data_IF_638075981408
#
_entry.id   IF_638075981408
#
_cell.length_a   1.000
_cell.length_b   1.000
_cell.length_c   1.000
_cell.angle_alpha   90.00
_cell.angle_beta   90.00
_cell.angle_gamma   90.00
#
_symmetry.space_group_name_H-M   'P 1'
#
loop_
_entity.id
_entity.type
_entity.pdbx_description
1 polymer ?
#
# COMPACT_ATOMS: atom_id res chain seq x y z
N UNK A 1 31.39 6.03 50.31
CA UNK A 1 30.44 6.06 51.23
C UNK A 1 29.32 7.20 50.35
N UNK A 2 27.67 6.16 50.43
CA UNK A 2 27.23 6.86 51.22
C UNK A 2 26.51 8.30 51.24
N UNK A 3 25.32 8.71 51.45
CA UNK A 3 23.48 8.51 51.35
C UNK A 3 23.39 9.78 51.22
N UNK A 4 21.92 10.14 51.11
CA UNK A 4 20.91 9.47 49.52
C UNK A 4 19.37 10.55 49.46
N UNK A 5 18.83 9.78 48.84
CA UNK A 5 17.71 10.38 48.11
C UNK A 5 16.73 10.22 49.88
N UNK A 6 15.15 10.49 49.87
CA UNK A 6 14.09 10.62 48.93
C UNK A 6 13.16 12.02 49.34
N UNK A 7 12.28 12.06 48.41
CA UNK A 7 10.68 12.08 48.88
C UNK A 7 9.76 12.57 47.30
N UNK A 8 9.22 12.33 47.05
CA UNK A 8 8.06 11.83 47.43
C UNK A 8 6.68 11.37 46.40
N UNK A 9 5.91 10.50 46.83
CA UNK A 9 4.88 10.03 46.04
C UNK A 9 3.85 10.36 46.16
N UNK A 10 2.85 10.66 44.95
CA UNK A 10 1.35 11.14 45.26
C UNK A 10 0.54 9.69 44.38
N UNK A 11 -0.34 9.23 45.00
CA UNK A 11 -1.22 8.25 44.84
C UNK A 11 -2.95 9.17 44.49
N UNK A 12 -3.19 9.20 43.38
CA UNK A 12 -5.05 9.36 43.33
C UNK A 12 -5.83 8.34 43.38
N UNK A 13 -6.77 8.20 44.03
CA UNK A 13 -7.45 6.48 44.41
C UNK A 13 -9.22 6.46 44.44
N UNK A 14 -9.70 6.85 43.01
CA UNK A 14 -11.29 6.96 43.05
C UNK A 14 -11.63 5.55 41.93
N UNK A 15 -12.59 5.08 42.31
CA UNK A 15 -13.22 4.26 43.18
C UNK A 15 -13.78 2.88 42.62
N UNK A 16 -13.56 1.86 43.51
CA UNK A 16 -14.25 0.78 43.23
C UNK A 16 -15.98 0.96 43.91
N UNK A 17 -16.78 0.31 42.89
CA UNK A 17 -18.45 0.45 43.09
C UNK A 17 -18.21 -1.48 43.12
N UNK A 18 -19.14 -1.77 43.98
CA UNK A 18 -19.54 -3.53 44.21
C UNK A 18 -20.66 -4.20 43.86
N UNK A 19 -20.21 -5.29 43.11
CA UNK A 19 -20.81 -6.75 43.46
C UNK A 19 -22.48 -6.90 43.28
N UNK A 20 -22.46 -7.86 42.74
CA UNK A 20 -23.23 -9.15 42.91
C UNK A 20 -22.27 -10.01 42.13
N UNK A 21 -22.34 -11.33 42.43
CA UNK A 21 -22.51 -12.73 41.69
C UNK A 21 -22.93 -13.76 42.64
N UNK A 22 -24.48 -14.07 42.22
CA UNK A 22 -25.14 -15.04 42.26
C UNK A 22 -25.00 -16.60 42.11
N UNK A 23 -24.15 -17.30 42.97
CA UNK A 23 -24.01 -18.73 42.65
C UNK A 23 -25.71 -19.49 41.96
N UNK A 24 -25.29 -19.39 40.91
CA UNK A 24 -26.29 -20.93 40.79
C UNK A 24 -25.49 -22.11 39.97
N UNK A 25 -25.87 -22.93 40.79
CA UNK A 25 -25.98 -24.32 40.79
C UNK A 25 -26.24 -24.76 39.28
N UNK A 26 -25.55 -25.81 38.77
CA UNK A 26 -26.30 -26.88 37.66
C UNK A 26 -25.35 -26.06 36.05
N UNK A 27 -24.84 -26.61 35.23
CA UNK A 27 -24.11 -25.97 33.93
C UNK A 27 -25.63 -26.40 32.77
N UNK A 28 -25.71 -25.49 32.19
CA UNK A 28 -25.72 -25.68 30.89
C UNK A 28 -25.88 -24.27 30.53
N UNK A 29 -24.79 -23.03 29.87
CA UNK A 29 -25.43 -22.02 29.28
C UNK A 29 -25.58 -21.98 27.67
N UNK A 30 -26.81 -22.04 27.53
CA UNK A 30 -27.05 -21.76 25.68
C UNK A 30 -27.19 -20.01 25.61
N UNK A 31 -26.08 -19.79 25.28
CA UNK A 31 -26.53 -18.32 24.70
C UNK A 31 -27.24 -17.97 23.22
N UNK A 32 -28.54 -17.50 24.03
CA UNK A 32 -29.81 -16.85 22.93
C UNK A 32 -29.68 -15.18 22.78
N UNK A 33 -28.70 -15.01 21.59
CA UNK A 33 -29.00 -13.46 21.31
C UNK A 33 -30.26 -13.56 20.94
N UNK A 34 -31.11 -12.64 20.86
CA UNK A 34 -32.21 -12.01 21.27
C UNK A 34 -31.98 -10.83 19.52
N UNK A 35 -32.45 -10.81 18.55
CA UNK A 35 -32.11 -10.22 17.46
C UNK A 35 -33.45 -9.45 17.60
N UNK A 36 -33.57 -8.46 17.31
CA UNK A 36 -34.92 -7.63 17.40
C UNK A 36 -35.21 -7.27 15.90
N UNK A 37 -35.77 -7.96 15.07
CA UNK A 37 -35.95 -7.98 13.73
C UNK A 37 -37.26 -6.67 13.56
N UNK A 38 -36.47 -5.70 13.22
CA UNK A 38 -37.33 -4.60 12.56
C UNK A 38 -38.15 -5.12 11.13
N UNK A 39 -39.10 -5.08 11.28
CA UNK A 39 -40.04 -5.53 10.44
C UNK A 39 -40.63 -4.61 9.32
N UNK A 40 -40.08 -4.13 8.34
CA UNK A 40 -40.61 -2.98 7.21
C UNK A 40 -41.29 -3.34 6.39
N UNK A 41 -42.66 -3.06 6.58
CA UNK A 41 -43.76 -3.99 5.31
C UNK A 41 -43.56 -2.53 4.45
N UNK A 42 -43.15 -2.82 3.38
CA UNK A 42 -43.25 -2.18 2.36
C UNK A 42 -44.27 -3.11 1.15
N UNK A 43 -45.40 -2.35 1.28
CA UNK A 43 -46.47 -2.12 0.32
C UNK A 43 -46.41 -1.99 -0.71
N UNK A 44 -45.74 -3.07 -1.76
CA UNK A 44 -45.71 -3.42 -3.25
C UNK A 44 -47.28 -3.64 -4.15
N UNK A 45 -47.15 -2.21 -4.81
CA UNK A 45 -48.42 -2.32 -6.24
C UNK A 45 -48.73 -3.91 -6.69
N UNK A 46 -49.42 -4.38 -6.70
CA UNK A 46 -49.60 -5.29 -7.97
C UNK A 46 -49.70 -4.90 -8.95
N UNK A 47 -48.28 -5.31 -9.58
CA UNK A 47 -48.21 -5.64 -11.38
C UNK A 47 -48.32 -7.31 -11.71
N UNK A 48 -49.19 -7.01 -12.57
CA UNK A 48 -49.13 -8.98 -13.29
C UNK A 48 -48.29 -8.62 -14.32
N UNK A 49 -47.29 -9.11 -13.87
CA UNK A 49 -46.41 -9.37 -15.11
C UNK A 49 -46.20 -10.83 -15.33
N UNK A 50 -46.01 -10.83 -16.78
CA UNK A 50 -46.09 -12.20 -17.51
C UNK A 50 -45.29 -13.08 -16.77
N UNK A 51 -45.29 -14.23 -16.89
CA UNK A 51 -44.03 -15.42 -16.57
C UNK A 51 -43.22 -15.57 -17.29
N UNK A 52 -43.05 -14.88 -18.64
CA UNK A 52 -41.51 -14.59 -19.66
C UNK A 52 -40.78 -13.58 -19.28
N UNK A 53 -41.13 -12.84 -18.60
CA UNK A 53 -40.56 -11.70 -18.27
C UNK A 53 -39.52 -11.72 -16.73
N UNK A 54 -40.50 -12.70 -15.55
CA UNK A 54 -39.89 -13.10 -14.48
C UNK A 54 -38.25 -13.84 -14.72
N UNK A 55 -38.32 -15.27 -16.10
CA UNK A 55 -37.30 -15.33 -16.33
C UNK A 55 -36.36 -14.50 -16.56
N UNK A 56 -36.26 -13.43 -17.59
CA UNK A 56 -35.36 -12.66 -17.95
C UNK A 56 -34.51 -11.90 -16.57
N UNK A 57 -35.58 -11.47 -15.69
CA UNK A 57 -34.81 -11.01 -14.61
C UNK A 57 -34.07 -11.90 -13.56
N UNK A 58 -34.25 -13.23 -13.81
CA UNK A 58 -33.55 -14.16 -13.02
C UNK A 58 -32.22 -14.71 -13.28
N UNK A 59 -31.94 -14.43 -14.82
CA UNK A 59 -30.81 -14.40 -15.67
C UNK A 59 -29.54 -12.88 -15.45
N UNK A 60 -30.31 -12.06 -15.17
CA UNK A 60 -29.69 -10.36 -15.46
C UNK A 60 -29.25 -10.53 -13.30
N UNK A 61 -30.33 -10.68 -12.29
CA UNK A 61 -29.91 -11.08 -11.13
C UNK A 61 -28.43 -12.11 -10.66
N UNK A 62 -28.42 -13.16 -11.78
CA UNK A 62 -27.24 -13.93 -10.94
C UNK A 62 -25.63 -14.07 -11.53
N UNK A 63 -25.34 -12.43 -11.54
CA UNK A 63 -24.08 -12.13 -12.27
C UNK A 63 -23.65 -11.04 -11.52
N UNK A 64 -24.02 -10.56 -10.44
CA UNK A 64 -23.83 -9.77 -9.30
C UNK A 64 -23.11 -10.33 -7.59
N UNK A 65 -23.05 -11.85 -7.56
CA UNK A 65 -22.65 -12.39 -6.49
C UNK A 65 -21.61 -13.44 -6.44
N UNK A 66 -20.82 -12.98 -7.48
CA UNK A 66 -19.16 -14.06 -7.12
C UNK A 66 -18.01 -13.01 -6.92
N UNK A 67 -18.19 -12.27 -6.26
CA UNK A 67 -16.84 -11.50 -5.55
C UNK A 67 -16.78 -12.49 -4.40
N UNK A 68 -15.40 -13.60 -4.44
CA UNK A 68 -15.06 -14.06 -3.44
C UNK A 68 -14.39 -13.39 -3.02
N UNK A 69 -14.91 -12.74 -1.40
CA UNK A 69 -13.89 -12.36 -0.33
C UNK A 69 -13.08 -13.25 -0.22
N UNK A 70 -11.84 -12.79 -0.75
CA UNK A 70 -10.27 -13.33 -0.56
C UNK A 70 -10.12 -12.98 0.95
N UNK A 71 -9.11 -13.67 1.40
CA UNK A 71 -8.97 -12.74 2.96
C UNK A 71 -8.24 -11.38 2.51
N UNK A 72 -8.55 -10.99 2.53
CA UNK A 72 -8.20 -9.33 4.07
C UNK A 72 -7.19 -10.11 4.82
N UNK A 73 -6.08 -10.24 4.71
CA UNK A 73 -5.42 -10.57 5.89
C UNK A 73 -5.52 -9.84 7.33
N UNK A 74 -6.52 -10.17 7.56
CA UNK A 74 -6.94 -8.96 9.16
C UNK A 74 -6.17 -9.44 10.48
N UNK A 75 -4.59 -9.09 10.09
CA UNK A 75 -3.68 -9.27 11.43
C UNK A 75 -4.35 -8.50 12.22
N UNK A 76 -5.30 -8.36 13.35
CA UNK A 76 -5.40 -7.81 14.54
C UNK A 76 -3.94 -8.19 15.61
N UNK A 77 -3.20 -7.36 15.38
CA UNK A 77 -2.51 -7.14 16.30
C UNK A 77 -3.10 -5.70 17.31
N UNK A 78 -3.19 -6.52 18.68
CA UNK A 78 -3.61 -5.71 19.66
C UNK A 78 -4.86 -5.34 19.73
N UNK A 79 -5.97 -5.45 18.35
CA UNK A 79 -7.51 -5.13 17.99
C UNK A 79 -7.07 -4.18 16.97
N UNK A 80 -6.36 -3.76 16.65
CA UNK A 80 -6.21 -2.99 15.31
C UNK A 80 -6.52 -3.24 13.88
N UNK A 81 -7.43 -3.06 13.02
CA UNK A 81 -7.54 -3.27 11.61
C UNK A 81 -6.67 -3.45 10.64
N UNK A 82 -5.52 -4.11 10.83
CA UNK A 82 -4.49 -3.54 9.80
C UNK A 82 -4.44 -4.38 8.51
N UNK A 83 -3.98 -3.77 7.37
CA UNK A 83 -4.38 -3.73 5.98
C UNK A 83 -2.72 -3.61 5.54
N UNK A 84 -2.39 -4.36 4.47
CA UNK A 84 -1.39 -3.87 3.62
C UNK A 84 -1.29 -3.66 2.11
N UNK A 85 -0.62 -2.40 2.56
CA UNK A 85 -0.33 -1.48 1.53
C UNK A 85 1.40 -1.72 0.87
N UNK A 86 1.70 -0.52 -0.21
CA UNK A 86 2.74 -0.74 -0.58
C UNK A 86 3.57 -0.24 0.77
N UNK A 87 5.13 -1.00 1.00
CA UNK A 87 5.55 -0.62 1.89
C UNK A 87 4.87 -1.09 3.65
N UNK A 88 4.22 -1.88 3.12
CA UNK A 88 3.94 -3.14 4.54
C UNK A 88 2.13 -2.83 5.35
N UNK A 89 2.30 -3.22 6.48
CA UNK A 89 1.05 -3.33 7.30
C UNK A 89 0.78 -1.55 7.95
N UNK A 90 -0.13 -1.37 7.85
CA UNK A 90 -0.65 -0.15 8.32
C UNK A 90 -2.44 -0.62 8.97
N UNK A 91 -2.98 0.42 10.03
CA UNK A 91 -4.15 0.64 9.82
C UNK A 91 -5.30 0.63 8.86
N UNK A 92 -6.27 -0.01 8.80
CA UNK A 92 -7.01 0.79 8.15
C UNK A 92 -7.74 1.99 8.11
N UNK A 93 -7.98 2.76 9.47
CA UNK A 93 -8.19 4.09 9.64
C UNK A 93 -7.44 4.72 9.13
N UNK A 94 -5.64 4.51 8.91
CA UNK A 94 -4.32 5.52 8.06
C UNK A 94 -4.74 5.46 6.68
N UNK A 95 -5.46 4.76 5.81
CA UNK A 95 -5.46 4.53 4.38
C UNK A 95 -6.85 5.23 3.78
N UNK A 96 -6.44 6.28 3.32
CA UNK A 96 -6.95 7.64 3.08
C UNK A 96 -6.97 7.39 1.36
N UNK A 97 -8.29 6.97 0.47
CA UNK A 97 -8.71 7.65 -0.61
C UNK A 97 -8.17 9.11 -0.93
N UNK A 98 -7.58 9.19 -1.95
CA UNK A 98 -7.70 10.82 -2.90
C UNK A 98 -8.87 10.54 -3.41
N UNK A 99 -9.63 12.00 -3.40
CA UNK A 99 -10.55 11.92 -5.01
C UNK A 99 -9.71 12.94 -5.89
N UNK A 100 -10.24 12.06 -6.97
CA UNK A 100 -9.92 13.52 -8.10
C UNK A 100 -9.84 14.76 -8.51
N UNK A 101 -8.62 15.57 -8.41
CA UNK A 101 -8.37 17.09 -8.09
C UNK A 101 -8.09 17.37 -6.94
N UNK A 102 -7.90 16.06 -5.63
CA UNK A 102 -7.61 16.78 -4.76
C UNK A 102 -6.40 16.61 -4.52
N UNK A 103 -5.43 17.08 -3.17
CA UNK A 103 -4.19 16.93 -2.92
C UNK A 103 -3.75 16.94 -2.04
N UNK A 104 -2.29 16.16 -1.29
CA UNK A 104 -1.75 16.21 0.22
C UNK A 104 -1.06 17.18 0.28
N UNK A 105 -1.16 17.84 1.06
CA UNK A 105 0.00 18.76 2.00
C UNK A 105 0.37 17.97 3.25
N UNK A 106 1.97 17.85 3.29
CA UNK A 106 2.74 17.26 4.31
C UNK A 106 3.54 18.50 4.78
N UNK A 107 3.66 18.80 5.83
CA UNK A 107 4.60 19.57 6.65
C UNK A 107 5.34 18.47 7.52
N UNK A 108 6.24 19.16 8.61
CA UNK A 108 7.05 18.72 9.53
C UNK A 108 6.21 17.84 10.48
N UNK A 109 5.33 18.09 10.73
CA UNK A 109 4.53 17.42 12.18
C UNK A 109 2.91 17.22 11.04
N UNK A 110 2.77 17.53 10.19
CA UNK A 110 1.02 17.75 9.50
C UNK A 110 0.95 16.82 8.07
N UNK A 111 -0.21 16.04 8.10
CA UNK A 111 -0.61 15.70 6.60
C UNK A 111 -2.09 16.60 6.51
N UNK A 112 -2.39 16.93 5.71
CA UNK A 112 -3.91 17.28 5.37
C UNK A 112 -4.06 16.77 3.24
N UNK A 113 -5.64 16.21 3.75
CA UNK A 113 -5.61 15.75 2.57
C UNK A 113 -6.54 17.11 2.21
N UNK A 114 -6.33 18.28 1.04
CA UNK A 114 -6.99 19.08 0.67
C UNK A 114 -8.07 18.61 -0.65
N UNK A 115 -9.29 19.06 -0.51
CA UNK A 115 -10.17 18.85 -1.80
C UNK A 115 -10.05 19.75 -3.27
N UNK A 116 -10.58 19.25 -4.56
CA UNK A 116 -10.33 20.52 -5.24
C UNK A 116 -10.90 21.99 -5.15
N UNK A 117 -11.72 22.06 -4.33
CA UNK A 117 -12.07 23.09 -3.76
C UNK A 117 -11.57 23.79 -2.91
N UNK A 118 -10.29 23.47 -2.59
CA UNK A 118 -9.78 24.09 -0.94
C UNK A 118 -10.12 23.68 0.05
N UNK A 119 -11.22 22.80 0.12
CA UNK A 119 -11.47 22.27 1.78
C UNK A 119 -10.81 21.03 2.42
N UNK A 120 -10.65 20.96 3.49
CA UNK A 120 -10.31 20.08 4.46
C UNK A 120 -11.03 18.94 4.15
N UNK A 121 -10.73 17.61 4.14
CA UNK A 121 -11.64 16.26 3.88
C UNK A 121 -10.60 15.63 4.89
N UNK A 122 -9.43 15.43 5.07
CA UNK A 122 -8.42 14.70 6.35
C UNK A 122 -7.22 15.71 6.76
N UNK A 123 -7.57 15.26 7.96
CA UNK A 123 -5.87 16.18 8.68
C UNK A 123 -5.60 14.99 10.14
N UNK A 124 -4.25 14.83 9.97
CA UNK A 124 -3.44 14.23 10.85
C UNK A 124 -2.10 14.87 11.08
N UNK A 125 -1.77 14.52 12.40
CA UNK A 125 -0.50 15.05 12.79
C UNK A 125 0.34 13.64 12.76
N UNK A 126 1.47 13.82 12.03
CA UNK A 126 2.62 12.88 11.78
C UNK A 126 3.61 12.76 13.18
N UNK A 127 3.64 11.84 13.63
CA UNK A 127 4.69 10.90 14.53
C UNK A 127 5.24 10.40 13.94
N UNK A 128 6.84 10.90 14.41
CA UNK A 128 8.25 10.37 13.93
C UNK A 128 8.28 9.04 13.60
N UNK A 129 7.40 8.38 14.50
CA UNK A 129 7.31 6.61 14.61
C UNK A 129 7.01 6.34 13.01
N UNK A 130 8.51 6.00 12.21
CA UNK A 130 7.33 5.14 10.83
C UNK A 130 7.25 4.10 11.33
N UNK A 131 6.66 3.23 10.43
CA UNK A 131 6.12 1.67 10.68
C UNK A 131 7.25 0.96 10.55
N UNK A 132 8.14 1.16 11.56
CA UNK A 132 9.58 0.66 11.72
C UNK A 132 10.08 -0.41 12.65
N UNK A 133 8.90 -1.49 12.25
CA UNK A 133 9.33 -2.98 12.80
C UNK A 133 7.96 -4.07 12.09
N UNK A 134 8.08 -4.40 11.03
CA UNK A 134 7.84 -5.16 10.31
C UNK A 134 8.59 -6.58 11.15
N UNK A 135 8.72 -6.65 12.45
CA UNK A 135 9.38 -8.17 12.49
C UNK A 135 8.38 -9.32 12.78
N UNK A 136 8.25 -9.71 11.37
CA UNK A 136 7.78 -10.95 11.22
C UNK A 136 9.06 -11.86 11.91
N UNK A 137 8.79 -12.64 13.23
CA UNK A 137 9.61 -13.49 13.43
C UNK A 137 10.07 -15.02 12.34
N UNK A 138 11.45 -15.00 12.79
CA UNK A 138 11.96 -15.96 11.48
C UNK A 138 11.17 -17.36 12.51
N UNK A 139 10.80 -17.87 12.45
CA UNK A 139 10.51 -19.46 13.32
C UNK A 139 11.40 -20.70 12.14
N UNK A 140 12.04 -21.13 12.84
CA UNK A 140 13.03 -22.16 12.24
C UNK A 140 12.18 -23.54 11.34
N UNK A 141 12.98 -23.90 10.93
CA UNK A 141 12.24 -25.15 9.60
C UNK A 141 11.70 -26.48 9.99
N UNK A 142 10.34 -26.07 9.02
CA UNK A 142 9.94 -27.96 9.36
C UNK A 142 9.35 -27.92 8.16
N UNK A 143 9.88 -28.94 7.09
CA UNK A 143 9.43 -29.76 6.26
C UNK A 143 8.62 -29.16 5.35
N UNK A 144 8.10 -28.37 4.80
CA UNK A 144 6.86 -27.89 3.79
C UNK A 144 7.34 -26.31 2.56
N UNK A 145 7.10 -26.74 1.53
CA UNK A 145 7.83 -25.35 1.10
C UNK A 145 6.97 -24.00 2.26
N UNK A 146 8.43 -23.24 1.99
CA UNK A 146 8.46 -22.31 3.07
C UNK A 146 7.18 -21.04 2.19
N UNK A 147 6.49 -19.86 2.80
CA UNK A 147 5.92 -18.93 2.47
C UNK A 147 6.95 -17.84 1.55
N UNK A 148 7.09 -17.06 0.63
CA UNK A 148 7.91 -16.19 -0.17
C UNK A 148 7.96 -15.16 1.21
N UNK A 149 9.35 -14.58 1.42
CA UNK A 149 9.59 -13.39 2.04
C UNK A 149 8.60 -12.38 1.66
N UNK A 150 8.02 -11.67 2.72
CA UNK A 150 6.78 -10.48 2.51
C UNK A 150 7.86 -9.00 3.33
N UNK A 151 7.30 -8.32 2.05
CA UNK A 151 7.84 -7.22 2.39
C UNK A 151 8.99 -6.71 0.88
N UNK A 152 9.85 -6.06 1.21
CA UNK A 152 10.70 -5.66 0.02
C UNK A 152 11.77 -6.81 -0.15
N UNK A 153 11.48 -7.63 -1.38
CA UNK A 153 11.87 -9.01 -2.08
C UNK A 153 13.01 -8.76 -2.87
N UNK A 154 12.68 -7.40 -3.52
CA UNK A 154 13.79 -7.27 -4.90
C UNK A 154 13.49 -5.67 -4.80
N UNK A 155 14.68 -5.04 -5.38
CA UNK A 155 14.84 -3.61 -5.03
C UNK A 155 16.19 -3.32 -5.30
N UNK A 156 16.60 -1.62 -6.32
CA UNK A 156 17.39 -1.41 -6.39
C UNK A 156 17.27 0.21 -5.76
N UNK A 157 17.98 0.68 -5.24
CA UNK A 157 17.84 2.67 -4.89
C UNK A 157 19.41 3.14 -5.19
N UNK A 158 19.43 4.42 -5.13
CA UNK A 158 20.34 5.04 -5.36
C UNK A 158 20.31 6.75 -4.54
N UNK A 159 21.11 6.96 -4.04
CA UNK A 159 20.87 8.52 -3.18
C UNK A 159 21.23 9.46 -4.17
N UNK A 160 20.91 10.78 -4.90
CA UNK A 160 21.07 11.74 -5.08
C UNK A 160 22.19 12.59 -4.02
N UNK A 161 23.28 12.61 -4.01
CA UNK A 161 24.04 13.26 -3.21
C UNK A 161 24.50 14.59 -3.98
N UNK A 162 23.75 15.01 -4.75
CA UNK A 162 24.57 16.32 -5.81
C UNK A 162 23.55 17.33 -5.01
N UNK A 163 24.06 18.94 -5.14
CA UNK A 163 23.79 19.82 -4.96
C UNK A 163 22.57 20.38 -5.83
N UNK A 164 21.99 19.24 -6.63
CA UNK A 164 20.96 20.20 -7.19
C UNK A 164 19.97 18.94 -7.26
N UNK A 165 18.50 19.22 -6.46
CA UNK A 165 17.82 18.42 -6.13
C UNK A 165 16.99 17.68 -7.29
N UNK A 166 16.63 16.36 -6.84
CA UNK A 166 15.48 15.71 -8.10
C UNK A 166 14.13 16.65 -8.26
N UNK A 167 14.00 16.66 -9.80
CA UNK A 167 12.86 17.36 -10.29
C UNK A 167 12.42 16.31 -11.19
N UNK A 168 12.76 15.29 -11.80
CA UNK A 168 11.79 14.47 -12.35
C UNK A 168 12.37 12.87 -11.93
N UNK A 169 11.44 12.15 -11.65
CA UNK A 169 12.04 10.28 -11.87
C UNK A 169 11.24 9.59 -12.56
N UNK A 170 11.56 8.93 -13.86
CA UNK A 170 10.69 8.45 -14.30
C UNK A 170 11.20 6.75 -14.81
N UNK A 171 10.19 5.54 -15.23
CA UNK A 171 10.98 4.45 -15.55
C UNK A 171 9.80 3.73 -16.45
N UNK A 172 10.05 3.08 -16.98
CA UNK A 172 9.25 2.30 -17.78
C UNK A 172 9.31 0.87 -17.55
N UNK A 173 8.06 0.05 -17.72
CA UNK A 173 8.12 -1.69 -17.97
C UNK A 173 6.65 -2.41 -18.04
N UNK A 174 6.99 -3.19 -18.74
CA UNK A 174 5.67 -4.27 -19.14
C UNK A 174 5.17 -4.33 -17.74
N UNK A 175 3.72 -4.52 -17.74
CA UNK A 175 2.93 -5.49 -16.77
C UNK A 175 3.36 -7.02 -17.15
N UNK A 176 3.32 -7.81 -15.75
CA UNK A 176 4.34 -8.81 -15.91
C UNK A 176 2.98 -9.79 -16.66
N UNK A 177 3.25 -11.11 -16.99
CA UNK A 177 2.33 -12.01 -17.30
C UNK A 177 1.16 -12.05 -15.49
N UNK A 178 0.18 -12.16 -15.79
CA UNK A 178 -0.66 -13.03 -14.50
C UNK A 178 0.06 -14.23 -13.89
N UNK A 179 0.33 -14.15 -12.51
CA UNK A 179 0.69 -15.26 -11.91
C UNK A 179 0.05 -16.53 -12.54
N UNK A 180 0.71 -17.83 -12.14
CA UNK A 180 0.27 -19.04 -12.71
C UNK A 180 -0.98 -19.77 -12.18
N UNK A 181 -0.86 -19.29 -10.71
CA UNK A 181 -1.70 -19.25 -9.63
C UNK A 181 -2.40 -18.00 -9.29
N UNK A 182 -3.90 -17.73 -8.71
CA UNK A 182 -4.12 -16.65 -7.77
C UNK A 182 -4.82 -17.20 -6.43
N UNK A 183 -3.75 -16.90 -5.14
CA UNK A 183 -4.26 -17.58 -3.91
C UNK A 183 -4.28 -16.67 -3.41
N UNK A 184 -4.31 -15.24 -3.52
CA UNK A 184 -4.31 -14.12 -2.20
C UNK A 184 -2.97 -13.38 -2.44
N UNK A 185 -2.22 -13.64 -3.42
CA UNK A 185 -0.96 -12.72 -3.72
C UNK A 185 -1.44 -11.61 -3.74
N UNK A 186 -0.47 -10.38 -2.83
CA UNK A 186 -0.41 -9.43 -3.06
C UNK A 186 0.74 -8.82 -3.55
N UNK A 187 1.13 -8.31 -4.80
CA UNK A 187 2.24 -7.86 -5.45
C UNK A 187 2.61 -6.48 -5.80
N UNK A 188 3.22 -6.01 -5.46
CA UNK A 188 3.44 -4.58 -6.09
C UNK A 188 4.90 -4.12 -6.90
N UNK A 189 4.51 -3.18 -8.23
CA UNK A 189 6.17 -2.78 -8.64
C UNK A 189 6.02 -1.33 -9.31
N UNK A 190 7.11 -0.87 -8.33
CA UNK A 190 7.11 0.66 -8.27
C UNK A 190 8.72 1.20 -8.56
N UNK A 191 8.86 2.35 -9.76
CA UNK A 191 9.23 3.39 -9.13
C UNK A 191 8.64 4.55 -8.41
N UNK A 192 10.16 4.48 -7.34
CA UNK A 192 9.69 5.82 -6.26
C UNK A 192 10.53 6.60 -6.05
N UNK A 193 10.21 7.60 -4.81
CA UNK A 193 11.06 8.97 -4.38
C UNK A 193 10.85 9.29 -2.58
N UNK A 194 12.33 9.24 -2.36
CA UNK A 194 12.11 8.79 -0.70
C UNK A 194 12.86 10.09 -0.13
N UNK A 195 12.21 11.16 0.99
CA UNK A 195 13.41 11.67 1.46
C UNK A 195 14.35 10.84 2.62
N UNK A 196 15.23 11.75 3.03
CA UNK A 196 16.35 11.39 3.68
C UNK A 196 16.32 11.39 5.21
N UNK A 197 14.66 11.65 5.92
CA UNK A 197 14.41 11.40 6.86
C UNK A 197 13.89 9.57 6.51
N UNK A 198 14.18 9.39 5.60
CA UNK A 198 13.23 7.85 5.39
C UNK A 198 11.94 7.66 5.85
N UNK A 199 10.98 8.87 6.32
CA UNK A 199 9.92 8.59 6.81
C UNK A 199 8.43 9.17 5.96
N UNK A 200 9.16 9.18 4.53
CA UNK A 200 7.76 9.12 3.34
C UNK A 200 7.97 8.44 2.16
N UNK A 201 7.60 8.25 1.36
CA UNK A 201 7.55 7.57 -0.03
C UNK A 201 6.45 7.81 -1.28
N UNK A 202 6.58 8.46 -2.04
CA UNK A 202 6.05 8.58 -3.17
C UNK A 202 5.95 7.37 -4.30
N UNK A 203 5.13 7.12 -4.92
CA UNK A 203 5.16 6.47 -5.83
C UNK A 203 4.31 5.77 -6.81
N UNK A 204 4.37 6.14 -8.04
CA UNK A 204 3.06 5.08 -8.86
C UNK A 204 3.16 3.83 -9.01
N UNK A 205 2.74 2.98 -8.81
CA UNK A 205 2.41 1.61 -8.35
C UNK A 205 1.25 0.66 -9.37
N UNK A 206 2.43 -0.28 -10.30
CA UNK A 206 1.61 -1.47 -10.65
C UNK A 206 1.20 -2.33 -9.39
N UNK A 207 -0.08 -2.57 -9.18
CA UNK A 207 -0.35 -3.68 -8.49
C UNK A 207 -0.80 -4.87 -8.49
N UNK A 208 -0.87 -6.10 -8.61
CA UNK A 208 -1.87 -7.72 -8.21
C UNK A 208 -2.44 -8.15 -7.12
N UNK A 209 -3.68 -8.27 -7.16
CA UNK A 209 -4.14 -8.59 -5.92
C UNK A 209 -4.95 -7.72 -5.16
N UNK A 210 -5.82 -8.03 -4.17
CA UNK A 210 -6.59 -7.32 -3.40
C UNK A 210 -5.90 -6.27 -2.17
N UNK A 211 -5.52 -5.00 -2.41
CA UNK A 211 -5.48 -3.93 -1.32
C UNK A 211 -6.54 -3.32 -0.78
N UNK A 212 -6.19 -2.30 0.13
CA UNK A 212 -7.36 -1.49 0.43
C UNK A 212 -7.56 -0.61 -0.42
N UNK A 213 -6.56 -0.12 -2.09
CA UNK A 213 -7.64 0.55 -3.13
C UNK A 213 -8.08 0.10 -3.76
N UNK A 214 -8.43 -1.72 -3.42
CA UNK A 214 -9.43 -2.21 -4.92
C UNK A 214 -8.45 -3.36 -4.90
N UNK A 215 -8.60 -4.00 -6.44
CA UNK A 215 -7.83 -5.06 -6.78
C UNK A 215 -8.81 -6.13 -6.64
N UNK A 216 -8.35 -6.90 -7.63
CA UNK A 216 -8.38 -8.37 -7.63
C UNK A 216 -7.81 -9.58 -8.20
N UNK A 217 -7.71 -10.62 -8.86
CA UNK A 217 -6.67 -11.03 -9.60
C UNK A 217 -6.61 -10.94 -11.23
N UNK A 218 -6.03 -9.44 -10.53
CA UNK A 218 -6.23 -8.52 -12.10
C UNK A 218 -4.65 -7.44 -11.89
N UNK A 219 -3.90 -6.91 -12.93
CA UNK A 219 -3.26 -5.74 -12.70
C UNK A 219 -3.77 -4.87 -12.40
N UNK A 220 -3.61 -3.96 -11.85
CA UNK A 220 -4.11 -2.48 -11.43
C UNK A 220 -3.10 -1.39 -11.03
N UNK A 221 -2.78 0.07 -11.69
CA UNK A 221 -2.30 0.82 -11.31
C UNK A 221 -3.05 1.89 -10.33
N UNK A 222 -1.92 2.29 -9.54
CA UNK A 222 -2.46 3.91 -8.90
C UNK A 222 -1.30 4.56 -8.56
N UNK A 223 -0.96 5.87 -8.03
CA UNK A 223 -0.31 6.55 -6.97
C UNK A 223 -0.05 6.62 -5.80
N UNK A 224 0.62 5.80 -4.54
CA UNK A 224 0.45 6.62 -3.65
C UNK A 224 1.71 6.96 -2.97
N UNK A 225 1.47 7.60 -1.77
CA UNK A 225 1.95 7.95 -1.11
C UNK A 225 1.89 8.15 0.17
N UNK A 226 2.92 7.59 1.02
CA UNK A 226 2.84 7.16 2.30
C UNK A 226 4.03 8.32 3.06
N UNK A 227 3.08 8.63 4.73
CA UNK A 227 4.23 9.22 5.29
C UNK A 227 3.74 8.96 6.90
N UNK A 228 5.08 8.75 7.34
CA UNK A 228 4.70 8.57 8.72
C UNK A 228 3.75 7.06 9.11
N UNK A 229 2.79 7.22 9.73
CA UNK A 229 1.67 6.07 9.76
C UNK A 229 0.73 6.16 9.08
N UNK A 230 0.93 6.90 8.07
CA UNK A 230 -0.55 7.26 6.88
C UNK A 230 -0.47 7.22 5.54
N UNK A 231 -1.29 6.67 4.90
CA UNK A 231 -0.85 6.23 3.25
C UNK A 231 -2.11 6.63 2.40
N UNK A 232 -1.96 7.33 1.54
CA UNK A 232 -2.67 8.14 0.56
C UNK A 232 -2.57 7.32 -0.77
N UNK A 233 -3.70 7.34 -1.32
CA UNK A 233 -3.94 6.67 -2.57
C UNK A 233 -4.85 7.09 -3.58
N UNK A 234 -4.60 7.47 -5.24
CA UNK A 234 -5.39 7.62 -6.07
C UNK A 234 -5.85 6.49 -6.37
N UNK A 235 -7.12 6.71 -6.94
CA UNK A 235 -7.97 5.42 -7.60
C UNK A 235 -7.59 4.75 -8.30
N UNK A 236 -7.77 3.44 -8.31
CA UNK A 236 -7.33 2.09 -9.19
C UNK A 236 -7.75 2.24 -10.63
N UNK A 237 -6.54 2.16 -11.61
CA UNK A 237 -7.47 1.77 -13.19
C UNK A 237 -6.85 0.54 -13.76
N UNK A 238 -7.51 -0.30 -13.81
CA UNK A 238 -7.07 -1.87 -14.59
C UNK A 238 -6.10 -1.94 -15.76
N UNK A 239 -5.46 -2.58 -15.79
CA UNK A 239 -4.61 -2.32 -16.70
C UNK A 239 -4.04 -4.32 -17.26
N UNK A 240 -3.50 -4.14 -18.17
CA UNK A 240 -3.36 -5.46 -19.27
C UNK A 240 -1.69 -6.11 -18.96
N UNK A 241 -1.92 -7.10 -18.85
CA UNK A 241 -0.13 -8.36 -18.73
C UNK A 241 0.42 -7.95 -20.50
N UNK A 242 1.49 -7.35 -20.18
CA UNK A 242 2.26 -7.14 -21.68
C UNK A 242 2.11 -5.56 -22.20
N UNK A 243 1.19 -4.47 -21.37
CA UNK A 243 0.91 -3.28 -21.62
C UNK A 243 2.16 -2.78 -20.60
N UNK A 244 2.88 -1.81 -21.32
CA UNK A 244 3.76 -0.60 -21.21
C UNK A 244 3.30 -0.06 -20.22
N UNK A 245 3.98 0.66 -19.29
CA UNK A 245 3.26 1.52 -18.52
C UNK A 245 4.99 2.33 -18.14
N UNK A 246 4.37 3.91 -18.34
CA UNK A 246 5.47 4.73 -17.63
C UNK A 246 5.30 5.15 -16.36
N UNK A 247 6.01 5.15 -15.43
CA UNK A 247 5.37 5.67 -14.07
C UNK A 247 6.66 6.97 -14.07
N UNK A 248 5.88 7.95 -13.68
CA UNK A 248 6.74 9.10 -13.38
C UNK A 248 5.97 9.77 -12.44
N UNK A 249 7.65 10.90 -11.60
CA UNK A 249 6.73 11.97 -10.69
C UNK A 249 8.04 13.15 -11.01
N UNK A 250 7.06 14.13 -11.19
CA UNK A 250 7.77 15.42 -11.30
C UNK A 250 7.35 16.33 -10.50
N UNK A 251 8.14 17.32 -10.01
CA UNK A 251 8.49 18.58 -9.34
C UNK A 251 7.86 19.63 -10.30
N UNK A 252 6.99 20.02 -9.40
CA UNK A 252 6.46 21.48 -10.16
C UNK A 252 6.49 22.83 -9.51
N UNK A 253 7.55 22.86 -8.31
CA UNK A 253 8.25 23.95 -7.56
C UNK A 253 9.64 24.09 -7.38
N UNK A 254 10.32 25.34 -7.48
CA UNK A 254 11.49 25.50 -7.35
C UNK A 254 12.18 25.07 -5.90
N UNK A 255 11.28 25.72 -5.41
CA UNK A 255 11.61 25.99 -3.59
C UNK A 255 10.63 25.17 -2.68
N UNK A 256 10.27 24.96 -1.60
CA UNK A 256 9.65 24.23 -0.45
C UNK A 256 8.77 25.21 -0.13
N UNK A 257 7.08 24.77 -0.28
CA UNK A 257 7.06 23.21 -0.13
C UNK A 257 7.11 22.80 -2.03
N UNK A 258 7.10 21.70 -1.87
CA UNK A 258 7.79 20.95 -2.52
C UNK A 258 6.53 20.38 -3.38
N UNK A 259 6.21 20.87 -4.37
CA UNK A 259 4.88 20.41 -4.96
C UNK A 259 5.85 18.89 -6.22
N UNK A 260 4.94 18.06 -6.45
CA UNK A 260 5.42 16.97 -6.81
C UNK A 260 3.32 16.20 -7.20
N UNK A 261 3.86 15.80 -8.53
CA UNK A 261 2.75 15.18 -9.15
C UNK A 261 3.08 13.15 -9.28
N UNK A 262 2.44 12.39 -9.05
CA UNK A 262 2.97 10.99 -9.20
C UNK A 262 1.96 10.11 -10.03
N UNK A 263 2.37 9.69 -11.12
CA UNK A 263 1.22 9.13 -12.32
C UNK A 263 1.97 8.24 -13.44
N UNK A 264 1.15 7.37 -13.23
CA UNK A 264 1.74 6.44 -14.66
C UNK A 264 0.70 7.38 -16.16
N UNK A 265 2.26 7.49 -17.02
CA UNK A 265 1.25 8.07 -17.95
C UNK A 265 0.38 7.65 -19.25
N UNK A 266 -0.71 8.76 -19.34
CA UNK A 266 -1.52 8.15 -20.47
C UNK A 266 -3.09 7.83 -19.32
N UNK A 267 -2.51 7.65 -17.92
CA UNK A 267 -3.59 7.03 -17.00
C UNK A 267 -3.67 7.79 -16.09
N UNK A 268 -4.71 9.08 -16.31
CA UNK A 268 -4.98 10.48 -15.32
C UNK A 268 -5.57 9.87 -13.96
N UNK A 269 -6.69 9.24 -13.51
CA UNK A 269 -6.66 8.41 -12.59
C UNK A 269 -5.78 7.94 -11.65
N UNK A 270 -4.80 7.48 -12.15
CA UNK A 270 -3.34 7.23 -11.62
C UNK A 270 -2.59 8.18 -10.81
N UNK A 271 -3.04 9.47 -10.61
CA UNK A 271 -2.38 10.70 -11.04
C UNK A 271 -2.44 11.24 -8.98
N UNK A 272 -1.92 11.52 -8.69
CA UNK A 272 -1.51 11.77 -6.99
C UNK A 272 -0.54 13.39 -6.84
N UNK A 273 -1.37 14.24 -6.82
CA UNK A 273 -0.44 15.43 -6.55
C UNK A 273 -0.40 15.53 -4.88
N UNK A 274 0.84 16.37 -4.43
CA UNK A 274 1.65 16.05 -2.98
C UNK A 274 2.58 17.64 -2.94
N UNK A 275 2.63 17.83 -1.81
CA UNK A 275 3.06 18.89 -1.33
C UNK A 275 4.32 18.73 -0.25
N UNK A 276 5.80 18.71 0.29
CA UNK A 276 6.04 18.38 1.08
C UNK A 276 7.52 19.58 1.51
N UNK A 277 7.48 19.77 2.66
CA UNK A 277 8.19 20.41 2.76
C UNK A 277 9.92 20.41 3.19
N UNK A 278 10.11 18.90 2.83
CA UNK A 278 10.83 17.95 2.60
C UNK A 278 12.07 17.91 0.66
N UNK A 279 13.03 17.23 0.49
CA UNK A 279 13.40 17.13 -0.29
C UNK A 279 13.29 15.82 -1.22
N UNK A 280 13.21 15.33 -1.85
CA UNK A 280 12.87 13.50 -2.19
C UNK A 280 14.59 13.32 -3.05
N UNK A 281 15.58 12.67 -2.66
CA UNK A 281 16.39 12.70 -2.86
C UNK A 281 17.15 11.33 -3.07
N UNK A 282 16.36 10.10 -2.69
CA UNK A 282 16.41 8.84 -3.33
C UNK A 282 15.63 8.60 -4.13
N UNK A 283 16.14 7.52 -5.45
CA UNK A 283 15.29 6.66 -6.08
C UNK A 283 15.54 5.41 -6.20
N UNK A 284 14.42 4.83 -6.15
CA UNK A 284 14.17 3.84 -6.21
C UNK A 284 13.31 2.37 -7.09
N UNK A 285 13.90 1.37 -7.29
CA UNK A 285 12.89 0.56 -8.42
C UNK A 285 12.36 -0.77 -7.43
N UNK A 286 11.43 -1.08 -7.00
CA UNK A 286 11.39 -2.46 -6.59
C UNK A 286 10.09 -3.16 -6.74
N UNK A 287 10.09 -4.43 -6.50
CA UNK A 287 9.18 -5.52 -6.09
C UNK A 287 8.86 -5.90 -4.44
N UNK A 288 7.65 -5.12 -4.32
CA UNK A 288 7.13 -6.07 -3.11
C UNK A 288 6.18 -7.24 -3.03
N UNK A 289 6.60 -8.38 -2.23
CA UNK A 289 5.54 -8.93 -1.84
C UNK A 289 4.65 -9.77 -0.99
N UNK A 290 3.42 -9.60 -1.12
CA UNK A 290 2.79 -10.23 0.26
C UNK A 290 1.80 -11.18 -0.24
N UNK A 291 1.33 -11.87 0.90
CA UNK A 291 0.55 -13.40 1.02
C UNK A 291 0.93 -14.26 -0.22
N UNK A 292 2.25 -14.04 -0.96
CA UNK A 292 2.64 -15.08 -2.24
C UNK A 292 3.41 -16.19 -0.86
N UNK A 293 2.65 -17.53 -1.00
CA UNK A 293 2.63 -18.31 -0.54
C UNK A 293 3.88 -19.62 -1.73
N UNK A 294 4.37 -19.21 -2.78
CA UNK A 294 4.48 -20.42 -3.76
C UNK A 294 5.37 -19.38 -4.79
N UNK A 295 6.69 -19.93 -5.56
CA UNK A 295 6.78 -19.39 -6.76
C UNK A 295 5.68 -19.04 -7.85
N UNK A 296 4.68 -20.04 -7.96
CA UNK A 296 3.39 -20.05 -8.52
C UNK A 296 2.73 -18.76 -8.43
N UNK A 297 2.74 -18.14 -7.37
CA UNK A 297 2.01 -17.31 -6.89
C UNK A 297 2.64 -16.23 -7.39
N UNK A 298 3.85 -15.83 -8.37
CA UNK A 298 4.33 -15.31 -8.55
C UNK A 298 4.22 -15.24 -10.59
N UNK A 299 4.47 -14.11 -11.39
CA UNK A 299 4.78 -14.14 -13.03
C UNK A 299 6.06 -14.79 -12.95
N UNK A 300 5.98 -15.37 -14.45
CA UNK A 300 7.66 -16.44 -14.58
C UNK A 300 8.23 -15.27 -15.59
N UNK A 301 9.39 -16.13 -15.56
CA UNK A 301 10.71 -15.14 -16.33
C UNK A 301 11.25 -14.13 -15.33
N UNK A 302 10.97 -12.44 -15.29
CA UNK A 302 11.42 -11.72 -15.36
C UNK A 302 11.01 -10.18 -15.66
N UNK A 303 10.93 -8.99 -15.08
CA UNK A 303 10.41 -7.87 -15.47
C UNK A 303 11.55 -6.91 -15.40
N UNK A 304 11.71 -6.46 -16.55
CA UNK A 304 12.75 -4.95 -16.84
C UNK A 304 11.83 -4.02 -16.88
N UNK A 305 13.13 -3.28 -15.71
CA UNK A 305 12.48 -1.70 -15.32
C UNK A 305 13.35 -0.81 -16.09
N UNK A 306 12.85 -0.33 -16.95
CA UNK A 306 13.68 0.32 -18.53
C UNK A 306 13.25 1.61 -18.53
N UNK A 307 14.23 2.58 -19.78
CA UNK A 307 14.40 4.08 -19.78
C UNK A 307 14.17 4.67 -18.33
N UNK A 308 15.36 4.10 -17.52
CA UNK A 308 15.30 4.88 -15.68
C UNK A 308 15.83 6.05 -16.37
N UNK A 309 14.72 7.04 -16.24
CA UNK A 309 15.54 8.57 -16.45
C UNK A 309 15.39 9.48 -15.05
N UNK A 310 16.20 10.43 -14.21
CA UNK A 310 15.99 11.05 -13.57
C UNK A 310 16.84 12.75 -13.86
N UNK A 311 16.28 13.61 -13.97
CA UNK A 311 16.63 14.77 -14.02
C UNK A 311 16.65 15.82 -12.98
N UNK A 312 17.77 16.71 -12.59
CA UNK A 312 17.43 17.68 -11.60
C UNK A 312 17.19 18.66 -11.79
N UNK A 313 17.00 19.83 -10.73
CA UNK A 313 16.41 21.05 -11.08
C UNK A 313 17.50 21.79 -11.82
N UNK A 314 18.86 21.72 -12.26
CA UNK A 314 19.98 22.71 -13.25
C UNK A 314 19.97 22.13 -14.38
N UNK A 315 18.66 21.09 -14.92
CA UNK A 315 18.04 20.05 -16.10
C UNK A 315 19.16 18.69 -16.63
N UNK A 316 20.45 18.54 -15.59
CA UNK A 316 20.83 17.45 -15.78
C UNK A 316 20.51 16.27 -15.00
N UNK A 317 20.79 15.08 -15.63
CA UNK A 317 20.96 14.03 -15.27
C UNK A 317 21.93 13.07 -14.33
N UNK A 318 21.61 13.19 -12.91
CA UNK A 318 22.78 13.24 -11.94
C UNK A 318 23.29 11.66 -11.96
N UNK A 319 24.71 11.66 -11.78
CA UNK A 319 25.23 9.99 -11.19
C UNK A 319 25.02 9.40 -10.15
N UNK A 320 24.35 8.41 -10.51
CA UNK A 320 23.66 7.80 -9.28
C UNK A 320 24.15 6.49 -9.23
N UNK A 321 25.19 6.26 -7.91
CA UNK A 321 25.65 4.85 -7.24
C UNK A 321 24.43 4.21 -6.91
N UNK A 322 23.90 3.29 -7.42
CA UNK A 322 22.91 2.09 -7.63
C UNK A 322 23.19 0.92 -6.52
N UNK A 323 22.45 0.41 -5.43
CA UNK A 323 22.82 -0.62 -4.77
C UNK A 323 21.43 -1.18 -5.47
N UNK A 324 21.61 -2.42 -5.47
CA UNK A 324 20.81 -3.62 -5.42
C UNK A 324 20.87 -4.75 -4.34
N UNK A 325 19.17 -5.21 -4.21
CA UNK A 325 18.74 -5.71 -3.13
C UNK A 325 17.91 -7.22 -3.83
N UNK A 326 18.33 -8.41 -3.02
CA UNK A 326 17.12 -9.43 -3.29
C UNK A 326 16.94 -10.69 -2.58
N UNK A 327 16.31 -11.37 -2.55
CA UNK A 327 15.92 -12.87 -1.44
C UNK A 327 16.82 -13.92 -2.54
N UNK A 328 17.98 -14.33 -2.27
CA UNK A 328 18.69 -15.28 -3.28
C UNK A 328 18.10 -16.85 -2.69
N UNK A 329 17.18 -17.00 -1.32
CA UNK A 329 17.04 -18.39 -0.91
C UNK A 329 15.87 -18.19 -1.33
N UNK A 330 14.97 -17.10 -1.72
CA UNK A 330 13.32 -17.97 -2.36
C UNK A 330 14.15 -17.56 -4.30
N UNK A 331 14.92 -17.75 -4.35
CA UNK A 331 15.57 -16.92 -5.76
C UNK A 331 14.69 -15.81 -6.65
N UNK A 332 14.29 -15.19 -6.05
CA UNK A 332 14.14 -13.41 -6.47
C UNK A 332 15.28 -12.78 -6.39
N UNK A 333 15.63 -11.97 -7.62
CA UNK A 333 16.72 -11.19 -7.63
C UNK A 333 16.64 -9.64 -8.45
N UNK A 334 17.15 -9.17 -7.34
CA UNK A 334 17.24 -7.65 -8.39
C UNK A 334 18.51 -7.52 -8.96
N UNK A 335 18.78 -6.94 -10.08
CA UNK A 335 20.07 -6.80 -10.84
C UNK A 335 19.90 -5.38 -11.90
N UNK A 336 21.25 -4.81 -11.60
CA UNK A 336 21.61 -3.46 -11.93
C UNK A 336 22.26 -3.98 -13.53
N UNK A 337 21.28 -3.75 -14.53
CA UNK A 337 21.38 -4.39 -16.06
C UNK A 337 22.55 -2.78 -16.46
N UNK A 338 21.98 -1.35 -16.18
CA UNK A 338 22.75 -0.58 -16.40
C UNK A 338 22.15 0.70 -15.31
N UNK A 339 23.27 1.00 -14.88
CA UNK A 339 23.58 2.18 -13.70
C UNK A 339 22.44 3.56 -14.22
N UNK A 340 23.04 4.12 -15.51
CA UNK A 340 22.53 5.15 -15.96
C UNK A 340 21.21 5.89 -15.34
N UNK A 341 21.50 7.10 -15.61
CA UNK A 341 20.24 8.02 -15.15
C UNK A 341 19.41 8.92 -16.50
N UNK A 342 20.21 8.54 -17.26
CA UNK A 342 19.47 9.50 -18.71
C UNK A 342 18.55 8.03 -19.33
N UNK A 343 19.07 6.74 -19.41
CA UNK A 343 18.25 5.93 -20.04
C UNK A 343 18.65 4.11 -19.00
N UNK A 344 18.86 4.41 -17.87
CA UNK A 344 19.08 3.24 -16.95
C UNK A 344 18.02 1.79 -17.13
N UNK A 345 18.44 1.32 -16.73
CA UNK A 345 17.68 -0.32 -16.49
C UNK A 345 18.43 -1.46 -15.60
N UNK A 346 17.13 -2.14 -14.52
CA UNK A 346 16.81 -2.51 -13.59
C UNK A 346 16.18 -3.90 -13.83
N UNK A 347 16.80 -4.93 -13.71
CA UNK A 347 15.65 -6.17 -13.98
C UNK A 347 16.02 -7.54 -12.42
N UNK A 348 14.22 -7.18 -12.29
CA UNK A 348 13.62 -8.11 -11.70
C UNK A 348 13.74 -9.96 -11.82
N UNK A 349 14.20 -10.68 -11.61
CA UNK A 349 14.21 -12.30 -11.71
C UNK A 349 13.30 -12.71 -10.68
N UNK A 350 12.29 -13.78 -11.15
CA UNK A 350 11.39 -14.38 -10.44
C UNK A 350 12.01 -15.86 -10.40
N UNK A 351 11.95 -16.75 -9.00
CA UNK A 351 12.09 -17.87 -9.05
C UNK A 351 11.77 -18.78 -10.03
N UNK A 352 12.74 -19.89 -10.83
CA UNK A 352 12.06 -20.96 -11.70
C UNK A 352 10.82 -21.70 -10.79
N UNK A 353 9.62 -22.02 -11.11
CA UNK A 353 8.91 -23.27 -10.96
C UNK A 353 9.23 -24.46 -10.71
#
# INVERSE_FOLDING_TARGET
MKTSDPFTSSLLYLGVSSVSVDSLKNGNSIVKTHLSSALLIVNLPKLDMSLKTLATCAVLALRVFSVFASPIDNRSIDGEDLVMTPGGLVPRSNVVAVPEGARVHHTSNQVQLVGADGTIIHSAQITKEVSGKSSLSVVPPTVAPRALSSGYVAYAYAKNSGTSPITSFSTSWAVPANPASSNGQLLYYFNALVPDSLDAILQPVLQFGVSPAGGGSYWAVASWFIVGSITYYSPLTQVQPGQMLHGVMTRNTTTSPYKWNSVFTGVTHSSLTISTTEVLDYAYEALEIYTASSASSLPVGQTAMTAINVVTQNGQSPALTWTAVGDPTDGISMSIVSPSTTSGSMQIKYPTA
#
